data_IF_274076624840
#
_entry.id   IF_274076624840
#
_cell.length_a   1.000
_cell.length_b   1.000
_cell.length_c   1.000
_cell.angle_alpha   90.00
_cell.angle_beta   90.00
_cell.angle_gamma   90.00
#
_symmetry.space_group_name_H-M   'P 1'
#
loop_
_entity.id
_entity.type
_entity.pdbx_description
1 polymer ?
#
# COMPACT_ATOMS: atom_id res chain seq x y z
N UNK A 1 -19.32 19.26 11.10
CA UNK A 1 -17.96 18.56 10.93
C UNK A 1 -18.29 17.14 11.85
N UNK A 2 -18.18 15.97 11.20
CA UNK A 2 -18.79 14.83 12.03
C UNK A 2 -17.75 14.14 12.72
N UNK A 3 -17.95 13.24 13.75
CA UNK A 3 -17.10 12.60 14.79
C UNK A 3 -16.86 11.83 13.79
N UNK A 4 -15.58 11.02 13.79
CA UNK A 4 -14.82 9.95 13.55
C UNK A 4 -13.96 9.35 14.38
N UNK A 5 -14.19 8.20 14.39
CA UNK A 5 -12.90 7.21 14.65
C UNK A 5 -11.91 7.52 13.82
N UNK A 6 -10.58 7.75 14.39
CA UNK A 6 -9.83 7.23 13.55
C UNK A 6 -8.95 6.31 14.31
N UNK A 7 -8.46 4.92 13.20
CA UNK A 7 -7.94 3.69 13.52
C UNK A 7 -6.68 3.72 12.70
N UNK A 8 -5.58 3.38 13.46
CA UNK A 8 -4.02 2.99 13.00
C UNK A 8 -3.57 1.93 13.34
N UNK A 9 -3.21 0.80 12.34
CA UNK A 9 -2.43 -0.11 12.96
C UNK A 9 -1.34 0.06 12.18
N UNK A 10 0.20 -0.06 13.19
CA UNK A 10 1.64 -0.38 12.85
C UNK A 10 2.10 -1.35 13.34
N UNK A 11 2.20 -2.76 12.69
CA UNK A 11 2.62 -4.01 13.46
C UNK A 11 1.51 -5.03 14.29
N UNK A 12 1.51 -5.17 15.48
CA UNK A 12 0.88 -5.47 15.92
C UNK A 12 -0.24 -4.32 16.97
N UNK A 13 0.13 -3.06 17.04
CA UNK A 13 0.15 -2.02 17.47
C UNK A 13 -1.13 -1.16 17.41
N UNK A 14 -2.35 -1.38 17.68
CA UNK A 14 -3.20 -0.84 17.11
C UNK A 14 -3.85 0.45 18.02
N UNK A 15 -3.99 1.98 17.47
CA UNK A 15 -4.32 3.20 17.92
C UNK A 15 -5.73 3.50 17.47
N UNK A 16 -6.61 4.10 18.46
CA UNK A 16 -7.48 4.56 18.84
C UNK A 16 -7.71 6.37 19.05
N UNK A 17 -7.98 6.91 18.04
CA UNK A 17 -8.21 8.65 18.42
C UNK A 17 -9.68 9.27 17.85
N UNK A 18 -10.29 10.03 18.70
CA UNK A 18 -11.93 10.66 18.14
C UNK A 18 -11.19 11.61 17.49
N UNK A 19 -11.54 12.16 15.85
CA UNK A 19 -11.40 12.89 15.32
C UNK A 19 -12.68 13.70 14.84
N UNK A 20 -12.93 15.09 14.62
CA UNK A 20 -13.64 15.66 13.95
C UNK A 20 -13.49 16.01 12.49
N UNK A 21 -14.04 15.53 11.54
CA UNK A 21 -14.33 15.90 10.30
C UNK A 21 -15.49 16.63 9.16
N UNK A 22 -14.69 17.46 8.47
CA UNK A 22 -15.73 17.98 7.85
C UNK A 22 -15.79 17.25 6.43
N UNK A 23 -17.03 16.90 5.95
CA UNK A 23 -17.44 16.32 4.97
C UNK A 23 -17.87 16.96 3.51
N UNK A 24 -18.24 18.77 3.75
CA UNK A 24 -19.05 19.52 3.24
C UNK A 24 -18.55 19.36 1.73
N UNK A 25 -16.67 19.39 1.56
CA UNK A 25 -16.72 19.09 0.03
C UNK A 25 -15.57 18.05 0.11
N UNK A 26 -14.80 17.78 -0.94
CA UNK A 26 -13.23 16.57 -0.60
C UNK A 26 -12.44 17.72 -0.23
N UNK A 27 -12.27 19.10 -0.59
CA UNK A 27 -10.78 19.52 0.27
C UNK A 27 -11.17 19.71 1.36
N UNK A 28 -12.38 20.09 2.30
CA UNK A 28 -12.20 20.07 3.70
C UNK A 28 -11.82 18.82 4.22
N UNK A 29 -12.55 17.95 3.38
CA UNK A 29 -12.04 16.30 3.94
C UNK A 29 -10.71 16.25 3.90
N UNK A 30 -10.25 16.12 3.02
CA UNK A 30 -8.87 16.04 2.91
C UNK A 30 -7.98 16.99 4.05
N UNK A 31 -7.60 18.14 3.86
CA UNK A 31 -7.47 18.86 4.73
C UNK A 31 -7.73 18.13 6.23
N UNK A 32 -9.10 18.01 6.83
CA UNK A 32 -9.56 17.04 8.24
C UNK A 32 -8.65 16.20 8.30
N UNK A 33 -8.89 15.12 7.13
CA UNK A 33 -7.94 13.69 7.43
C UNK A 33 -6.31 14.26 7.82
N UNK A 34 -5.75 15.18 6.51
CA UNK A 34 -4.45 15.37 6.83
C UNK A 34 -4.12 15.96 8.33
N UNK A 35 -4.63 16.52 9.21
CA UNK A 35 -4.78 17.33 10.58
C UNK A 35 -4.69 16.03 11.31
N UNK A 36 -5.18 15.44 11.25
CA UNK A 36 -5.76 14.12 11.90
C UNK A 36 -4.38 13.37 12.08
N UNK A 37 -4.32 13.18 10.81
CA UNK A 37 -2.84 12.22 10.72
C UNK A 37 -1.76 12.78 11.00
N UNK A 38 -1.40 14.48 11.48
CA UNK A 38 -0.04 14.75 11.82
C UNK A 38 -0.70 15.21 13.37
N UNK A 39 -1.48 15.02 13.65
CA UNK A 39 -1.79 14.78 15.28
C UNK A 39 -1.48 13.60 15.91
N UNK A 40 -1.87 12.83 15.30
CA UNK A 40 -1.66 10.99 15.71
C UNK A 40 -0.15 10.93 15.45
N UNK A 41 0.36 11.53 14.83
CA UNK A 41 1.84 11.03 13.85
C UNK A 41 3.05 10.73 15.17
N UNK A 42 3.16 12.09 15.97
CA UNK A 42 4.17 12.05 17.32
C UNK A 42 3.35 11.38 17.89
N UNK A 43 2.50 10.72 18.78
CA UNK A 43 1.95 9.62 19.72
C UNK A 43 2.25 8.18 18.68
N UNK A 44 2.11 7.72 17.66
CA UNK A 44 2.21 6.70 17.35
C UNK A 44 3.51 6.13 17.12
N UNK A 45 4.43 7.37 16.66
CA UNK A 45 5.96 7.07 16.85
C UNK A 45 6.84 6.90 18.15
N UNK A 46 6.12 7.54 19.35
CA UNK A 46 6.55 7.40 20.48
C UNK A 46 6.39 5.93 21.05
N UNK A 47 5.06 5.64 20.49
CA UNK A 47 4.50 3.82 21.40
C UNK A 47 5.92 2.93 20.01
N UNK A 48 6.11 3.46 19.44
CA UNK A 48 6.67 2.00 18.20
C UNK A 48 8.18 1.74 19.24
N UNK A 49 8.62 0.56 19.41
CA UNK A 49 9.57 -0.13 20.21
C UNK A 49 10.08 -1.55 19.41
N UNK A 50 11.44 -1.74 19.58
CA UNK A 50 11.90 -2.55 18.94
C UNK A 50 11.75 -2.94 17.49
N UNK A 51 11.33 -3.85 16.42
CA UNK A 51 11.29 -3.68 15.00
C UNK A 51 10.63 -2.84 14.37
N UNK A 52 9.26 -2.53 14.90
CA UNK A 52 8.53 -1.33 14.86
C UNK A 52 8.56 0.14 14.86
N UNK A 53 9.91 0.14 15.37
CA UNK A 53 10.41 1.73 15.57
C UNK A 53 11.31 1.54 14.77
N UNK A 54 11.65 0.47 13.49
CA UNK A 54 12.66 0.89 12.47
C UNK A 54 11.98 1.22 10.98
N UNK A 55 12.64 1.69 10.26
CA UNK A 55 11.97 1.93 8.75
C UNK A 55 11.59 0.29 8.02
N UNK A 56 10.04 0.10 7.54
CA UNK A 56 9.80 -0.99 7.15
C UNK A 56 10.49 -1.56 5.57
N UNK A 57 11.21 -0.28 5.50
CA UNK A 57 12.06 -0.95 4.20
C UNK A 57 13.23 -1.20 4.53
N UNK A 58 14.66 -0.69 4.88
CA UNK A 58 15.77 -0.65 4.83
C UNK A 58 16.06 -1.39 6.05
N UNK A 59 15.22 -1.59 7.24
CA UNK A 59 15.44 -2.18 8.75
C UNK A 59 16.79 -1.87 9.28
N UNK A 60 17.65 -0.82 8.86
CA UNK A 60 18.75 -0.65 9.43
C UNK A 60 19.11 0.90 10.23
N UNK A 61 17.54 1.37 10.05
CA UNK A 61 17.74 3.26 10.50
C UNK A 61 16.43 2.95 11.32
N UNK A 62 16.48 3.69 12.12
CA UNK A 62 15.40 3.93 12.96
C UNK A 62 13.80 4.82 12.08
N UNK A 63 12.91 4.37 12.60
CA UNK A 63 11.63 5.36 11.83
C UNK A 63 11.77 7.25 12.41
N UNK A 64 11.80 7.88 11.85
CA UNK A 64 11.56 9.12 11.96
C UNK A 64 10.62 9.71 11.55
N UNK A 65 9.45 9.06 10.76
CA UNK A 65 8.37 9.95 10.33
C UNK A 65 7.65 7.98 9.94
N UNK A 66 5.84 8.49 9.22
CA UNK A 66 5.38 7.49 8.88
C UNK A 66 4.78 8.07 7.64
N UNK A 67 4.82 6.79 6.94
CA UNK A 67 4.48 6.59 5.21
C UNK A 67 2.17 6.52 5.79
N UNK A 68 1.39 7.62 5.74
CA UNK A 68 0.18 7.48 5.78
C UNK A 68 -0.46 6.76 4.72
N UNK A 69 -1.59 5.73 4.91
CA UNK A 69 -2.41 5.22 3.55
C UNK A 69 -3.75 5.35 4.40
N UNK A 70 -4.49 6.19 4.18
CA UNK A 70 -5.89 6.43 4.76
C UNK A 70 -6.94 5.87 3.99
N UNK A 71 -7.87 5.46 4.42
CA UNK A 71 -8.90 4.73 3.81
C UNK A 71 -10.52 5.56 4.66
N UNK A 72 -11.31 6.13 3.96
CA UNK A 72 -12.29 6.47 4.33
C UNK A 72 -13.57 5.15 4.60
N UNK A 73 -14.62 5.07 5.91
CA UNK A 73 -15.40 4.06 5.94
C UNK A 73 -16.48 4.78 5.91
N UNK A 74 -16.82 6.04 5.31
CA UNK A 74 -18.07 6.65 5.20
C UNK A 74 -19.18 6.12 5.92
N UNK A 75 -19.79 5.04 5.27
CA UNK A 75 -21.25 4.28 5.71
C UNK A 75 -20.91 3.42 6.37
N UNK A 76 -19.88 3.98 7.79
CA UNK A 76 -20.08 2.82 8.68
C UNK A 76 -20.51 3.90 9.94
N UNK A 77 -21.04 3.28 10.97
CA UNK A 77 -21.78 3.68 12.31
C UNK A 77 -20.33 3.45 13.21
N UNK A 78 -19.91 4.54 14.80
CA UNK A 78 -19.61 5.47 13.76
C UNK A 78 -18.50 5.67 12.63
N UNK A 79 -18.30 6.58 11.63
CA UNK A 79 -17.78 6.77 10.55
C UNK A 79 -16.32 6.53 10.93
N UNK A 80 -15.27 5.64 10.30
CA UNK A 80 -14.18 5.64 10.47
C UNK A 80 -13.13 5.67 9.30
N UNK A 81 -12.03 6.72 10.01
CA UNK A 81 -11.01 6.59 9.15
C UNK A 81 -10.32 5.66 9.51
N UNK A 82 -9.36 4.37 8.72
CA UNK A 82 -8.63 3.63 8.47
C UNK A 82 -7.50 4.25 7.99
N UNK A 83 -6.32 3.57 8.64
CA UNK A 83 -5.53 3.92 8.31
C UNK A 83 -3.99 2.89 8.71
N UNK A 84 -3.34 2.78 7.59
CA UNK A 84 -1.97 1.43 7.79
C UNK A 84 -0.57 2.64 7.34
N UNK A 85 -0.44 3.13 9.00
CA UNK A 85 1.02 3.63 8.77
C UNK A 85 2.28 3.01 8.75
N UNK A 86 3.06 3.48 7.94
CA UNK A 86 4.17 2.62 7.89
C UNK A 86 6.21 3.36 8.15
N UNK A 87 6.46 2.74 9.16
CA UNK A 87 7.66 3.69 9.88
C UNK A 87 9.01 3.66 8.73
N UNK A 88 9.10 4.77 8.34
CA UNK A 88 10.39 4.89 7.05
C UNK A 88 11.61 5.40 7.95
N UNK A 89 12.43 6.07 7.22
CA UNK A 89 13.55 6.38 7.67
C UNK A 89 13.70 7.91 6.89
N UNK A 90 14.67 9.26 6.85
CA UNK A 90 14.74 10.11 6.21
C UNK A 90 14.62 9.94 4.36
N UNK A 91 14.63 8.61 4.17
CA UNK A 91 15.53 8.40 2.85
C UNK A 91 14.38 8.44 1.74
N UNK A 92 14.32 9.02 0.98
CA UNK A 92 13.33 9.16 -0.05
C UNK A 92 13.41 7.95 -0.91
N UNK A 93 14.49 7.15 -1.19
CA UNK A 93 14.13 5.72 -1.59
C UNK A 93 13.50 5.01 -0.75
N UNK A 94 13.60 4.87 0.57
CA UNK A 94 13.33 4.24 1.00
C UNK A 94 10.74 4.57 1.22
N UNK A 95 10.66 5.54 1.24
CA UNK A 95 9.65 6.15 0.43
C UNK A 95 8.95 5.48 -0.56
N UNK A 96 9.96 5.63 -1.95
CA UNK A 96 9.45 5.24 -2.75
C UNK A 96 9.21 3.74 -3.08
N UNK A 97 10.02 3.04 -2.39
CA UNK A 97 10.14 1.48 -2.28
C UNK A 97 8.69 0.99 -1.40
N UNK A 98 8.55 1.81 -0.31
CA UNK A 98 7.65 1.44 0.40
C UNK A 98 6.09 1.64 0.13
N UNK A 99 5.77 2.89 -0.88
CA UNK A 99 4.48 3.12 -1.66
C UNK A 99 4.68 2.19 -2.61
N UNK A 100 5.34 1.52 -3.54
CA UNK A 100 5.13 0.56 -4.17
C UNK A 100 4.87 -0.85 -3.86
N UNK A 101 5.91 -1.11 -2.63
CA UNK A 101 5.36 -2.13 -1.60
C UNK A 101 3.55 -2.37 -1.74
N UNK A 102 3.18 -1.39 -0.99
CA UNK A 102 1.66 -0.81 -0.30
C UNK A 102 1.07 -1.09 -1.48
N UNK A 103 1.44 -0.28 -2.93
CA UNK A 103 0.15 -0.85 -4.12
C UNK A 103 0.14 -2.30 -4.64
N UNK A 104 1.49 -2.66 -4.25
CA UNK A 104 1.19 -4.18 -4.71
C UNK A 104 0.60 -5.32 -3.57
N UNK A 105 0.75 -5.06 -2.27
CA UNK A 105 0.19 -5.62 -1.57
C UNK A 105 -1.40 -5.48 -1.30
N UNK A 106 -1.61 -4.63 -1.74
CA UNK A 106 -3.13 -4.09 -2.02
C UNK A 106 -3.78 -4.21 -3.13
N UNK A 107 -2.80 -4.45 -4.12
CA UNK A 107 -3.46 -5.35 -5.49
C UNK A 107 -3.52 -6.84 -5.47
N UNK A 108 -2.64 -7.66 -4.25
CA UNK A 108 -2.24 -8.90 -3.98
C UNK A 108 -3.84 -9.04 -3.08
N UNK A 109 -4.12 -8.43 -1.78
CA UNK A 109 -5.11 -8.57 -1.56
C UNK A 109 -6.60 -8.24 -2.06
N UNK A 110 -6.37 -7.56 -3.34
CA UNK A 110 -7.74 -7.41 -4.30
C UNK A 110 -7.84 -8.45 -5.27
N UNK A 111 -6.97 -9.12 -5.68
CA UNK A 111 -6.67 -10.67 -6.48
C UNK A 111 -7.42 -11.66 -5.48
N UNK A 112 -6.65 -11.84 -3.96
CA UNK A 112 -7.02 -13.14 -3.09
C UNK A 112 -8.61 -12.89 -2.71
N UNK A 113 -9.10 -11.55 -3.03
CA UNK A 113 -10.49 -11.40 -2.95
C UNK A 113 -11.55 -11.77 -4.10
N UNK A 114 -10.86 -12.45 -5.06
CA UNK A 114 -11.18 -12.85 -6.49
C UNK A 114 -11.98 -11.22 -7.43
N UNK A 115 -10.69 -10.24 -7.03
CA UNK A 115 -11.56 -9.19 -7.72
C UNK A 115 -10.68 -8.81 -9.00
N UNK A 116 -10.92 -7.73 -10.09
CA UNK A 116 -10.31 -7.56 -11.36
C UNK A 116 -8.95 -7.18 -10.92
N UNK A 117 -8.15 -6.99 -11.75
CA UNK A 117 -6.64 -6.59 -11.56
C UNK A 117 -7.23 -4.92 -12.29
N UNK A 118 -6.93 -4.05 -12.10
CA UNK A 118 -6.64 -2.50 -12.42
C UNK A 118 -6.40 -2.39 -14.03
N UNK A 119 -5.14 -2.87 -14.15
CA UNK A 119 -4.10 -3.02 -15.24
C UNK A 119 -4.56 -3.83 -16.14
N UNK A 120 -5.06 -4.72 -16.26
CA UNK A 120 -5.09 -6.51 -16.88
C UNK A 120 -3.85 -6.85 -17.59
N UNK A 121 -4.21 -7.74 -18.53
CA UNK A 121 -2.87 -8.20 -18.86
C UNK A 121 -2.06 -7.37 -19.67
N UNK A 122 -0.80 -6.73 -19.73
CA UNK A 122 -0.04 -5.66 -20.40
C UNK A 122 0.45 -5.56 -21.99
N UNK A 123 0.24 -6.94 -22.07
CA UNK A 123 0.10 -7.35 -24.00
C UNK A 123 -1.39 -6.97 -24.10
N UNK A 124 -2.10 -7.41 -23.92
CA UNK A 124 -3.50 -7.72 -24.61
C UNK A 124 -4.62 -6.94 -23.91
N UNK A 125 -4.17 -6.41 -23.02
CA UNK A 125 -5.29 -5.44 -21.70
C UNK A 125 -6.47 -6.30 -21.26
N UNK A 126 -6.74 -7.54 -21.50
CA UNK A 126 -8.01 -8.38 -20.64
C UNK A 126 -7.79 -8.48 -19.45
N UNK A 127 -9.05 -8.48 -18.80
CA UNK A 127 -8.59 -8.42 -17.32
C UNK A 127 -8.73 -7.09 -16.71
N UNK A 128 -8.51 -6.08 -17.06
CA UNK A 128 -8.72 -4.69 -17.12
C UNK A 128 -10.30 -4.64 -16.66
N UNK A 129 -10.23 -3.12 -15.74
CA UNK A 129 -11.54 -2.48 -15.97
C UNK A 129 -12.74 -3.64 -15.52
N UNK A 130 -12.85 -3.92 -14.30
CA UNK A 130 -14.07 -5.37 -14.10
C UNK A 130 -14.20 -6.40 -13.95
N UNK A 131 -13.61 -6.56 -15.67
CA UNK A 131 -13.67 -7.93 -16.32
C UNK A 131 -13.35 -9.05 -15.51
N UNK A 132 -13.62 -9.71 -14.91
CA UNK A 132 -13.07 -11.31 -14.31
C UNK A 132 -13.02 -12.15 -15.15
N UNK A 133 -11.73 -12.53 -15.02
CA UNK A 133 -10.98 -13.52 -15.79
C UNK A 133 -10.97 -14.86 -15.17
N UNK A 134 -11.19 -15.64 -16.06
CA UNK A 134 -11.43 -17.46 -15.41
C UNK A 134 -10.21 -18.05 -15.10
N UNK A 135 -8.72 -17.68 -14.85
CA UNK A 135 -8.10 -17.43 -14.42
C UNK A 135 -7.08 -16.18 -13.61
N UNK A 136 -6.32 -16.29 -12.94
CA UNK A 136 -5.47 -14.61 -12.49
C UNK A 136 -4.36 -14.68 -13.40
N UNK A 137 -4.14 -13.46 -13.50
CA UNK A 137 -3.34 -12.94 -14.74
C UNK A 137 -1.74 -13.57 -14.26
N UNK A 138 -0.34 -13.55 -14.52
CA UNK A 138 0.65 -14.39 -14.62
C UNK A 138 1.64 -13.33 -14.02
N UNK A 139 2.39 -13.20 -13.11
CA UNK A 139 2.85 -11.69 -12.90
C UNK A 139 4.59 -12.34 -13.50
N UNK A 140 5.10 -11.46 -13.56
CA UNK A 140 6.42 -11.55 -14.38
C UNK A 140 7.41 -11.96 -13.27
N UNK A 141 8.35 -13.11 -13.30
CA UNK A 141 9.05 -13.70 -12.54
C UNK A 141 10.44 -12.93 -11.71
N UNK A 142 10.75 -11.76 -12.60
CA UNK A 142 11.33 -11.06 -12.41
C UNK A 142 10.80 -9.78 -11.53
N UNK A 143 10.10 -9.42 -12.16
CA UNK A 143 9.70 -7.71 -11.83
C UNK A 143 9.18 -7.99 -10.50
N UNK A 144 8.02 -8.78 -10.92
CA UNK A 144 6.64 -8.86 -10.52
C UNK A 144 5.21 -8.02 -11.20
N UNK A 145 5.71 -6.86 -11.02
CA UNK A 145 5.08 -5.88 -11.57
C UNK A 145 3.86 -6.23 -12.98
N UNK A 146 4.77 -6.53 -14.03
CA UNK A 146 3.78 -6.54 -15.10
C UNK A 146 3.53 -7.97 -15.15
N UNK A 147 1.83 -7.92 -15.72
CA UNK A 147 0.75 -8.75 -15.59
C UNK A 147 0.84 -9.53 -17.02
N UNK A 148 0.62 -10.56 -17.08
CA UNK A 148 0.05 -11.53 -18.28
C UNK A 148 -1.04 -12.78 -18.33
N UNK A 149 -1.96 -12.70 -19.23
CA UNK A 149 -2.85 -14.13 -18.92
C UNK A 149 -2.17 -15.37 -19.31
N UNK A 150 -1.08 -15.16 -20.43
CA UNK A 150 -0.21 -16.06 -20.67
C UNK A 150 0.75 -16.23 -21.12
N UNK A 151 2.02 -17.30 -20.85
CA UNK A 151 3.30 -17.04 -20.88
C UNK A 151 3.52 -16.43 -22.77
N UNK A 152 3.07 -17.10 -23.71
CA UNK A 152 2.76 -16.32 -25.03
C UNK A 152 2.52 -14.72 -24.71
N UNK A 153 1.62 -14.03 -24.22
CA UNK A 153 1.24 -12.53 -24.24
C UNK A 153 3.07 -11.87 -23.27
N UNK A 154 3.43 -12.83 -22.35
CA UNK A 154 4.52 -11.86 -21.90
C UNK A 154 5.97 -12.23 -22.81
N UNK A 155 5.70 -12.81 -23.41
CA UNK A 155 7.24 -12.94 -24.79
C UNK A 155 6.77 -12.34 -25.59
N UNK A 156 5.42 -12.11 -25.98
CA UNK A 156 5.09 -10.95 -26.99
C UNK A 156 5.33 -9.69 -26.61
N UNK A 157 5.07 -9.59 -25.51
CA UNK A 157 5.71 -7.93 -24.69
C UNK A 157 7.02 -7.70 -24.03
N UNK A 158 8.03 -9.04 -24.64
CA UNK A 158 9.40 -8.74 -23.51
C UNK A 158 10.28 -8.10 -24.41
N UNK A 159 10.20 -7.98 -25.62
CA UNK A 159 11.19 -6.73 -26.58
C UNK A 159 10.50 -5.10 -26.01
N UNK A 160 9.30 -4.48 -25.19
CA UNK A 160 9.03 -3.63 -25.32
C UNK A 160 9.35 -3.20 -23.35
N UNK A 161 8.99 -4.88 -22.34
CA UNK A 161 9.33 -4.75 -20.83
C UNK A 161 10.16 -5.22 -20.73
N UNK A 162 11.10 -5.59 -21.42
CA UNK A 162 12.74 -5.69 -20.85
C UNK A 162 13.50 -4.47 -20.39
N UNK A 163 12.82 -3.35 -21.20
CA UNK A 163 14.20 -2.30 -21.21
C UNK A 163 13.23 -1.53 -19.39
N UNK A 164 12.38 -2.03 -19.19
CA UNK A 164 12.06 -1.18 -17.93
C UNK A 164 11.52 -2.58 -16.97
N UNK A 165 11.94 -3.80 -17.08
CA UNK A 165 11.53 -4.76 -16.10
C UNK A 165 13.20 -5.07 -15.37
N UNK A 166 13.13 -3.85 -14.51
CA UNK A 166 14.12 -4.28 -12.84
C UNK A 166 13.60 -6.07 -12.10
N UNK A 167 14.70 -6.15 -11.43
CA UNK A 167 14.27 -6.91 -10.30
C UNK A 167 13.67 -6.30 -9.35
N UNK A 168 12.23 -7.09 -8.48
CA UNK A 168 11.68 -7.20 -7.57
C UNK A 168 12.43 -7.36 -6.56
N UNK A 169 13.41 -6.32 -5.74
CA UNK A 169 14.12 -6.40 -4.90
C UNK A 169 13.26 -7.54 -3.38
N UNK A 170 12.73 -8.39 -3.57
CA UNK A 170 12.47 -9.23 -2.16
C UNK A 170 13.71 -9.37 -1.17
N UNK A 171 13.04 -8.87 -0.39
CA UNK A 171 14.40 -8.65 1.16
C UNK A 171 13.82 -10.09 1.66
N UNK A 172 14.30 -11.11 1.01
CA UNK A 172 14.47 -12.27 1.43
C UNK A 172 15.73 -12.93 2.90
N UNK A 173 15.00 -12.44 3.76
CA UNK A 173 15.97 -12.83 5.21
C UNK A 173 15.73 -14.02 5.38
N UNK A 174 17.33 -14.56 5.22
CA UNK A 174 17.56 -15.92 6.11
C UNK A 174 17.17 -17.30 5.23
N UNK A 175 17.81 -17.81 4.21
CA UNK A 175 17.99 -19.33 3.90
C UNK A 175 19.62 -19.76 3.65
N UNK A 176 20.35 -19.69 3.84
CA UNK A 176 21.48 -20.36 3.76
C UNK A 176 21.08 -22.10 4.13
N UNK A 177 21.37 -22.40 2.88
CA UNK A 177 22.02 -23.61 3.08
C UNK A 177 23.75 -23.74 2.73
#
# INVERSE_FOLDING_TARGET
MVLHIYHAAVGEKEFQFSTEINRLTPELYEADVNKAVEEVSSTILEQLTGEDAMCCTCKTAPATRLLHHTMLFAETFPPRVEDLPQPLCNSENCEVVAKANYMMDMEDATAAQGRPSPNGCFRCHKGANGVVMAAPLLRCSRCKVAKYCTAECQKADWRVHKQVCTPGEVVAEGTRK
#
